data_IF_947794399634
#
_entry.id   IF_947794399634
#
_cell.length_a   1.000
_cell.length_b   1.000
_cell.length_c   1.000
_cell.angle_alpha   90.00
_cell.angle_beta   90.00
_cell.angle_gamma   90.00
#
_symmetry.space_group_name_H-M   'P 1'
#
loop_
_entity.id
_entity.type
_entity.pdbx_description
1 polymer ?
#
# COMPACT_ATOMS: atom_id res chain seq x y z
N UNK A 1 -14.84 0.91 -20.41
CA UNK A 1 -13.51 0.84 -20.05
C UNK A 1 -13.56 0.91 -18.13
N UNK A 2 -14.34 1.80 -17.52
CA UNK A 2 -14.61 1.31 -15.99
C UNK A 2 -14.78 0.04 -15.37
N UNK A 3 -15.59 -0.68 -16.14
CA UNK A 3 -16.19 -1.88 -15.13
C UNK A 3 -14.70 -3.09 -15.21
N UNK A 4 -13.96 -2.60 -15.81
CA UNK A 4 -12.85 -3.85 -16.31
C UNK A 4 -11.78 -3.12 -15.28
N UNK A 5 -11.52 -2.01 -15.24
CA UNK A 5 -10.34 -1.22 -13.97
C UNK A 5 -11.28 -1.44 -12.81
N UNK A 6 -12.15 -1.73 -12.54
CA UNK A 6 -12.78 -1.78 -10.81
C UNK A 6 -12.58 -3.40 -10.82
N UNK A 7 -13.02 -4.54 -11.78
CA UNK A 7 -12.98 -5.57 -11.62
C UNK A 7 -11.29 -6.11 -11.47
N UNK A 8 -10.55 -5.84 -11.89
CA UNK A 8 -9.29 -5.66 -11.65
C UNK A 8 -8.57 -5.49 -10.52
N UNK A 9 -9.29 -4.27 -9.69
CA UNK A 9 -9.07 -3.29 -8.30
C UNK A 9 -9.64 -4.72 -7.57
N UNK A 10 -10.78 -4.98 -7.66
CA UNK A 10 -11.21 -6.14 -6.96
C UNK A 10 -10.75 -7.63 -6.93
N UNK A 11 -10.22 -7.99 -8.07
CA UNK A 11 -9.44 -9.35 -8.10
C UNK A 11 -8.28 -9.51 -7.76
N UNK A 12 -7.52 -8.34 -7.42
CA UNK A 12 -6.04 -8.11 -7.35
C UNK A 12 -5.64 -7.60 -6.13
N UNK A 13 -7.19 -6.34 -5.98
CA UNK A 13 -6.69 -5.57 -4.73
C UNK A 13 -7.44 -6.21 -3.14
N UNK A 14 -8.58 -7.43 -3.36
CA UNK A 14 -9.19 -8.13 -1.75
C UNK A 14 -8.02 -9.00 -1.83
N UNK A 15 -7.00 -9.66 -2.34
CA UNK A 15 -6.25 -10.89 -2.05
C UNK A 15 -5.19 -10.22 -1.32
N UNK A 16 -4.41 -8.94 -1.76
CA UNK A 16 -3.26 -8.30 -1.16
C UNK A 16 -3.70 -7.35 -0.29
N UNK A 17 -4.96 -7.06 0.46
CA UNK A 17 -5.70 -6.57 1.54
C UNK A 17 -5.73 -7.33 2.42
N UNK A 18 -6.18 -8.95 2.25
CA UNK A 18 -6.29 -9.96 2.85
C UNK A 18 -5.27 -10.30 3.78
N UNK A 19 -3.83 -10.48 2.91
CA UNK A 19 -2.72 -11.12 3.38
C UNK A 19 -1.94 -10.18 3.62
N UNK A 20 -2.13 -8.47 3.46
CA UNK A 20 -1.49 -7.40 4.69
C UNK A 20 -2.24 -6.93 5.86
N UNK A 21 -3.61 -7.61 5.94
CA UNK A 21 -4.19 -7.81 7.39
C UNK A 21 -3.79 -8.73 7.77
N UNK A 22 -3.73 -9.89 7.22
CA UNK A 22 -2.94 -11.06 8.06
C UNK A 22 -1.64 -11.04 8.54
N UNK A 23 -0.70 -10.91 7.87
CA UNK A 23 0.82 -11.32 7.97
C UNK A 23 1.15 -9.70 8.36
N UNK A 24 2.54 -9.86 9.34
CA UNK A 24 3.02 -8.67 9.57
C UNK A 24 4.25 -8.63 8.74
N UNK A 25 4.77 -9.59 8.18
CA UNK A 25 6.13 -9.62 7.35
C UNK A 25 5.93 -9.08 6.15
N UNK A 26 4.44 -9.06 5.68
CA UNK A 26 3.98 -8.83 4.28
C UNK A 26 3.60 -7.34 4.50
N UNK A 27 2.95 -6.72 5.39
CA UNK A 27 3.05 -5.23 5.57
C UNK A 27 4.49 -4.07 5.64
N UNK A 28 5.62 -5.39 5.98
CA UNK A 28 6.99 -4.41 5.67
C UNK A 28 7.42 -4.34 4.23
N UNK A 29 7.02 -5.61 3.45
CA UNK A 29 7.27 -5.56 2.29
C UNK A 29 6.12 -4.60 1.39
N UNK A 30 5.13 -4.76 1.89
CA UNK A 30 4.48 -3.57 1.13
C UNK A 30 4.75 -2.01 1.71
N UNK A 31 5.28 -2.05 2.32
CA UNK A 31 5.48 -0.67 2.44
C UNK A 31 6.32 -0.01 1.98
N UNK A 32 7.78 -1.30 1.77
CA UNK A 32 8.43 -0.82 0.90
C UNK A 32 8.53 -0.47 -0.31
N UNK A 33 7.39 -1.08 -1.32
CA UNK A 33 6.69 -1.05 -2.26
C UNK A 33 6.05 -0.14 -2.57
N UNK A 34 5.09 0.34 -1.44
CA UNK A 34 4.54 1.25 -1.57
C UNK A 34 5.29 2.81 -1.28
N UNK A 35 6.79 2.93 -0.68
CA UNK A 35 7.58 3.80 -0.81
C UNK A 35 7.89 4.16 -2.06
N UNK A 36 8.79 3.26 -2.83
CA UNK A 36 9.04 2.95 -4.06
C UNK A 36 7.93 3.43 -4.97
N UNK A 37 6.98 3.36 -4.91
CA UNK A 37 6.27 3.55 -6.04
C UNK A 37 5.60 5.04 -5.77
N UNK A 38 5.64 5.59 -4.73
CA UNK A 38 5.83 7.03 -4.94
C UNK A 38 6.88 7.82 -4.99
N UNK A 39 7.91 7.37 -4.76
CA UNK A 39 8.84 7.97 -5.12
C UNK A 39 9.25 8.34 -6.91
N UNK A 40 8.81 6.87 -7.27
CA UNK A 40 8.58 6.83 -8.91
C UNK A 40 7.29 7.87 -9.34
N UNK A 41 6.64 7.92 -9.04
CA UNK A 41 5.25 8.87 -9.00
C UNK A 41 5.14 9.93 -9.25
N UNK A 42 6.04 10.53 -7.96
CA UNK A 42 6.62 12.02 -7.69
C UNK A 42 7.61 12.61 -8.80
N UNK A 43 8.96 11.46 -8.68
CA UNK A 43 10.05 11.94 -9.71
C UNK A 43 8.75 12.32 -11.27
N UNK A 44 8.39 11.12 -11.65
CA UNK A 44 7.93 11.58 -13.30
C UNK A 44 6.77 13.30 -13.34
N UNK A 45 6.21 13.06 -12.11
CA UNK A 45 5.47 14.50 -11.86
C UNK A 45 6.66 15.36 -11.65
N UNK A 46 7.75 16.21 -11.06
CA UNK A 46 8.78 17.01 -10.93
C UNK A 46 9.60 17.13 -12.29
N UNK A 47 9.36 15.75 -12.55
CA UNK A 47 10.38 15.48 -14.03
C UNK A 47 9.38 15.71 -15.52
N UNK A 48 8.18 16.43 -15.06
CA UNK A 48 6.81 16.45 -16.50
C UNK A 48 6.77 15.41 -17.25
N UNK A 49 6.99 13.79 -16.94
CA UNK A 49 7.22 12.61 -18.06
C UNK A 49 5.94 12.38 -18.18
N UNK A 50 5.26 12.58 -19.69
CA UNK A 50 3.78 11.95 -19.39
C UNK A 50 4.60 10.31 -19.59
N UNK A 51 3.54 9.43 -19.05
CA UNK A 51 4.10 8.06 -19.54
C UNK A 51 2.67 7.39 -20.21
N UNK A 52 2.99 6.71 -21.12
CA UNK A 52 2.18 6.12 -21.90
C UNK A 52 1.72 5.01 -21.68
N UNK A 53 -0.01 4.58 -21.11
CA UNK A 53 0.35 3.73 -20.96
C UNK A 53 -0.16 2.59 -21.69
N UNK A 54 1.06 1.52 -21.63
CA UNK A 54 1.24 0.23 -22.35
C UNK A 54 -0.30 -0.16 -23.15
N UNK A 55 -0.19 -0.46 -24.38
CA UNK A 55 -1.44 -1.17 -25.14
C UNK A 55 -2.44 -0.11 -25.13
N UNK A 56 -2.30 0.85 -25.00
CA UNK A 56 -3.34 2.00 -25.47
C UNK A 56 -3.07 3.15 -25.65
N UNK A 57 -3.71 4.20 -26.51
CA UNK A 57 -3.00 5.45 -26.87
C UNK A 57 -3.61 6.42 -25.50
N UNK A 58 -3.74 6.38 -24.52
CA UNK A 58 -3.51 7.24 -23.45
C UNK A 58 -2.43 7.26 -23.02
N UNK A 59 -2.50 8.84 -22.50
CA UNK A 59 -1.22 9.16 -21.96
C UNK A 59 -1.07 9.45 -20.48
N UNK A 60 -0.29 8.76 -19.66
CA UNK A 60 -0.91 9.47 -17.77
C UNK A 60 -0.49 10.78 -17.72
N UNK A 61 -1.01 11.53 -16.93
CA UNK A 61 -0.37 12.86 -17.10
C UNK A 61 0.32 13.17 -16.03
N UNK A 62 1.36 14.03 -15.88
CA UNK A 62 2.09 14.17 -14.91
C UNK A 62 1.23 14.81 -12.94
N UNK A 63 0.27 15.09 -13.68
CA UNK A 63 -0.65 15.71 -12.14
C UNK A 63 -1.20 14.38 -11.75
N UNK A 64 -1.87 13.17 -12.76
CA UNK A 64 -2.43 12.13 -12.46
C UNK A 64 -1.06 11.14 -11.51
N UNK A 65 -0.06 11.43 -12.19
CA UNK A 65 1.00 11.05 -11.16
C UNK A 65 1.76 11.52 -9.84
N UNK A 66 1.08 12.62 -9.82
CA UNK A 66 1.49 13.31 -8.63
C UNK A 66 0.37 12.75 -7.53
N UNK A 67 -0.95 12.57 -8.05
CA UNK A 67 -2.09 12.04 -7.06
C UNK A 67 -1.95 10.35 -7.17
N UNK A 68 -1.67 10.14 -8.18
CA UNK A 68 -1.22 8.55 -7.55
C UNK A 68 -0.29 7.83 -6.61
N UNK A 69 1.24 8.90 -6.52
CA UNK A 69 1.91 8.93 -5.84
C UNK A 69 1.68 9.34 -4.29
N UNK A 70 0.71 10.80 -3.87
CA UNK A 70 0.15 11.23 -2.92
C UNK A 70 -0.51 9.76 -2.17
N UNK A 71 -1.20 9.27 -2.81
CA UNK A 71 -2.00 7.75 -2.55
C UNK A 71 -1.40 7.08 -2.10
N UNK A 72 0.04 6.60 -2.99
CA UNK A 72 1.10 5.39 -2.26
C UNK A 72 1.74 5.74 -1.27
N UNK A 73 2.22 7.19 -0.82
CA UNK A 73 2.65 7.63 0.58
C UNK A 73 1.70 7.34 1.65
N UNK A 74 0.43 8.06 1.52
CA UNK A 74 -0.50 7.63 2.49
C UNK A 74 -0.34 5.78 3.13
N UNK A 75 -0.72 5.29 1.94
CA UNK A 75 -0.34 3.78 1.93
C UNK A 75 0.51 3.10 2.94
N UNK A 76 1.94 3.73 2.19
CA UNK A 76 3.04 3.51 3.25
C UNK A 76 2.78 3.93 4.24
N UNK A 77 2.53 5.22 4.74
CA UNK A 77 2.47 5.88 6.04
C UNK A 77 1.34 4.77 7.20
N UNK A 78 0.37 4.36 6.25
CA UNK A 78 -0.78 3.43 7.01
C UNK A 78 -0.01 1.70 7.34
N UNK A 79 0.69 1.20 6.07
CA UNK A 79 1.38 0.35 6.56
C UNK A 79 2.57 0.59 7.75
N UNK A 80 3.31 1.29 7.86
CA UNK A 80 4.51 1.91 8.66
C UNK A 80 3.95 1.68 9.91
N UNK A 81 2.80 2.75 9.91
CA UNK A 81 2.25 2.74 11.47
C UNK A 81 1.58 1.31 12.27
N UNK A 82 0.63 0.95 11.14
CA UNK A 82 0.14 -0.60 11.70
C UNK A 82 1.50 -1.34 11.96
N UNK A 83 2.45 -1.55 11.38
CA UNK A 83 3.75 -2.67 11.55
C UNK A 83 4.59 -1.89 13.06
N UNK A 84 4.83 -0.52 12.89
CA UNK A 84 5.08 -0.09 14.68
C UNK A 84 4.65 -0.46 15.51
N UNK A 85 3.56 -0.11 15.47
CA UNK A 85 2.26 -0.39 16.53
C UNK A 85 1.93 -1.77 17.11
N UNK A 86 3.13 -2.05 17.70
CA UNK A 86 2.98 -3.36 18.85
C UNK A 86 1.33 -3.68 18.52
N UNK A 87 0.91 -5.09 18.44
CA UNK A 87 -0.12 -5.72 18.62
C UNK A 87 -0.21 -5.16 20.44
N UNK A 88 -1.55 -4.76 20.74
CA UNK A 88 -1.94 -4.25 22.22
C UNK A 88 -2.22 -6.07 22.10
N UNK A 89 -0.91 -6.56 23.01
CA UNK A 89 -1.49 -8.51 23.61
C UNK A 89 -2.83 -8.07 24.33
N UNK A 90 -3.42 -8.70 23.63
CA UNK A 90 -4.96 -9.27 24.64
C UNK A 90 -4.62 -8.69 25.53
N UNK A 91 -5.12 -7.61 26.48
CA UNK A 91 -5.14 -7.48 27.99
C UNK A 91 -5.41 -8.40 28.16
N UNK A 92 -5.88 -9.36 29.15
CA UNK A 92 -6.26 -10.72 29.47
C UNK A 92 -5.53 -12.35 29.90
N UNK A 93 -4.94 -12.18 30.40
CA UNK A 93 -4.67 -13.64 31.30
C UNK A 93 -3.51 -13.28 32.08
N UNK A 94 -3.79 -12.30 33.13
CA UNK A 94 -3.10 -12.45 34.17
C UNK A 94 -3.84 -13.72 35.17
N UNK A 95 -3.48 -14.88 35.55
CA UNK A 95 -3.06 -15.29 36.96
C UNK A 95 -2.47 -16.35 36.53
N UNK A 96 -1.73 -16.43 37.82
CA UNK A 96 -0.95 -17.63 39.11
C UNK A 96 -0.33 -18.42 37.94
N UNK A 97 1.06 -18.37 38.49
CA UNK A 97 2.10 -19.20 38.89
C UNK A 97 2.82 -19.20 39.67
N UNK A 98 2.21 -18.93 41.03
CA UNK A 98 2.35 -19.15 42.44
C UNK A 98 2.65 -20.64 42.55
N UNK A 99 3.80 -21.46 42.26
CA UNK A 99 3.88 -22.70 42.66
C UNK A 99 5.42 -22.95 42.83
N UNK A 100 5.74 -22.04 44.42
CA UNK A 100 6.43 -23.35 45.52
C UNK A 100 7.76 -24.70 44.40
#
# INVERSE_FOLDING_TARGET
>A
MLPYHVAAIMVIGLPMLYVAVRYREYRKFLAGAFFVSSGTQIYFYLAKIPIPLMWTNAVQSPQLSALRGTIHFVLFRLSVFRVVLPRQAPHGLGRQRGRR
#
